data_IF_318532105716
#
_entry.id   IF_318532105716
#
_cell.length_a   1.000
_cell.length_b   1.000
_cell.length_c   1.000
_cell.angle_alpha   90.00
_cell.angle_beta   90.00
_cell.angle_gamma   90.00
#
_symmetry.space_group_name_H-M   'P 1'
#
loop_
_entity.id
_entity.type
_entity.pdbx_description
1 polymer ?
#
# COMPACT_ATOMS: atom_id res chain seq x y z
N UNK A 1 8.16 -10.42 -5.37
CA UNK A 1 7.75 -10.32 -4.01
C UNK A 1 8.46 -9.44 -3.01
N UNK A 2 8.03 -8.31 -2.69
CA UNK A 2 8.96 -7.41 -1.77
C UNK A 2 9.18 -8.02 -0.07
N UNK A 3 9.69 -7.92 -0.20
CA UNK A 3 9.73 -8.55 1.56
C UNK A 3 10.14 -7.30 2.62
N UNK A 4 8.67 -6.68 2.86
CA UNK A 4 8.75 -5.89 4.04
C UNK A 4 9.14 -6.31 5.33
N UNK A 5 9.84 -5.56 5.79
CA UNK A 5 10.68 -5.72 7.38
C UNK A 5 9.64 -4.92 8.54
N UNK A 6 10.06 -4.94 9.70
CA UNK A 6 9.55 -3.83 10.70
C UNK A 6 10.00 -2.55 10.13
N UNK A 7 10.91 -2.59 10.27
CA UNK A 7 11.45 -1.19 10.17
C UNK A 7 11.86 -0.50 8.83
N UNK A 8 11.38 -1.29 8.00
CA UNK A 8 11.03 -0.52 6.14
C UNK A 8 9.53 0.02 6.88
N UNK A 9 8.46 -0.85 7.08
CA UNK A 9 7.57 -0.81 7.23
C UNK A 9 7.04 0.40 8.29
N UNK A 10 7.78 0.40 9.12
CA UNK A 10 7.73 1.43 9.92
C UNK A 10 7.99 2.98 9.14
N UNK A 11 9.03 2.93 8.67
CA UNK A 11 9.68 4.09 8.08
C UNK A 11 9.23 4.51 6.58
N UNK A 12 7.59 4.19 6.34
CA UNK A 12 6.37 4.10 5.24
C UNK A 12 5.45 5.24 5.64
N UNK A 13 5.52 5.09 7.29
CA UNK A 13 4.51 5.71 7.56
C UNK A 13 4.23 7.41 7.02
N UNK A 14 3.18 7.60 7.05
CA UNK A 14 2.88 9.19 6.54
C UNK A 14 3.51 9.30 4.59
N UNK A 15 4.07 8.74 4.63
CA UNK A 15 4.73 8.55 2.73
C UNK A 15 3.30 8.20 2.28
N UNK A 16 3.25 8.83 1.26
CA UNK A 16 2.38 8.35 0.12
C UNK A 16 2.77 7.24 -1.24
N UNK A 17 2.62 6.26 -1.66
CA UNK A 17 2.93 4.99 -2.35
C UNK A 17 2.41 4.70 -3.45
N UNK A 18 2.77 4.36 -3.93
CA UNK A 18 2.28 3.43 -5.54
C UNK A 18 2.57 2.03 -5.54
N UNK A 19 1.21 1.46 -5.44
CA UNK A 19 1.89 -0.06 -5.72
C UNK A 19 0.89 -0.72 -7.07
N UNK A 20 2.19 -2.00 -7.03
CA UNK A 20 1.41 -2.51 -8.38
C UNK A 20 0.89 -3.93 -7.32
N UNK A 21 -0.61 -4.56 -7.83
CA UNK A 21 -0.88 -4.80 -7.11
C UNK A 21 -1.15 -6.53 -7.77
N UNK A 22 -1.12 -7.86 -6.92
CA UNK A 22 -1.73 -8.76 -7.86
C UNK A 22 -3.05 -9.37 -7.46
N UNK A 23 -3.75 -9.00 -8.41
CA UNK A 23 -5.24 -9.17 -8.04
C UNK A 23 -5.48 -11.10 -8.57
N UNK A 24 -5.96 -11.96 -7.31
CA UNK A 24 -6.03 -13.14 -7.24
C UNK A 24 -6.93 -13.85 -8.59
N UNK A 25 -7.78 -12.69 -9.22
CA UNK A 25 -8.72 -13.23 -10.08
C UNK A 25 -8.55 -12.31 -11.66
N UNK A 26 -7.58 -11.92 -11.63
CA UNK A 26 -7.13 -11.05 -12.71
C UNK A 26 -6.21 -10.99 -13.37
N UNK A 27 -5.63 -11.13 -14.47
CA UNK A 27 -4.39 -11.00 -15.32
C UNK A 27 -3.36 -9.77 -15.36
N UNK A 28 -4.04 -8.98 -14.80
CA UNK A 28 -3.06 -7.82 -14.84
C UNK A 28 -2.63 -7.07 -13.50
N UNK A 29 -2.13 -6.46 -13.38
CA UNK A 29 -1.69 -5.72 -11.74
C UNK A 29 -2.19 -4.54 -12.01
N UNK A 30 -3.33 -4.18 -10.29
CA UNK A 30 -3.97 -2.91 -10.49
C UNK A 30 -2.98 -1.84 -9.55
N UNK A 31 -2.94 -1.10 -10.58
CA UNK A 31 -1.69 0.28 -9.84
C UNK A 31 -2.93 0.99 -8.69
N UNK A 32 -2.67 0.88 -7.62
CA UNK A 32 -2.69 1.43 -6.35
C UNK A 32 -2.28 2.33 -5.62
N UNK A 33 -2.59 3.74 -5.52
CA UNK A 33 -2.05 5.12 -4.87
C UNK A 33 -2.59 4.96 -3.53
N UNK A 34 -2.04 5.36 -2.12
CA UNK A 34 -2.46 5.32 -1.29
C UNK A 34 -1.66 5.94 -0.24
N UNK A 35 -1.96 6.92 1.08
CA UNK A 35 -0.85 7.65 1.89
C UNK A 35 -0.84 6.52 3.19
N UNK A 36 0.02 6.18 3.39
CA UNK A 36 0.24 4.69 4.78
C UNK A 36 0.06 5.55 6.02
N UNK A 37 -0.94 5.22 6.83
CA UNK A 37 -1.18 5.76 7.51
C UNK A 37 -1.32 4.76 9.06
N UNK A 38 -0.68 3.34 8.68
CA UNK A 38 -1.09 2.65 9.85
C UNK A 38 0.13 1.52 9.81
N UNK A 39 1.06 0.77 10.49
CA UNK A 39 1.59 -0.84 10.06
C UNK A 39 0.73 -2.01 10.88
N UNK A 40 -0.26 -2.58 10.33
CA UNK A 40 -0.06 -3.64 10.73
C UNK A 40 1.22 -4.65 10.61
N UNK A 41 1.60 -5.34 12.07
CA UNK A 41 2.58 -6.62 11.84
C UNK A 41 1.98 -8.00 12.16
N UNK A 42 2.32 -8.62 11.87
CA UNK A 42 1.98 -10.35 11.99
C UNK A 42 1.96 -10.15 13.82
N UNK A 43 0.55 -11.03 14.23
CA UNK A 43 0.38 -10.99 15.54
C UNK A 43 0.27 -12.08 15.51
N UNK A 44 0.91 -13.60 15.92
CA UNK A 44 0.42 -14.90 15.45
C UNK A 44 -0.27 -15.24 14.01
N UNK A 45 -1.33 -15.66 13.26
CA UNK A 45 -0.85 -16.50 11.91
C UNK A 45 -1.68 -15.11 10.97
N UNK A 46 -1.91 -13.70 11.59
CA UNK A 46 -2.42 -12.83 10.61
C UNK A 46 -1.73 -12.17 9.91
N UNK A 47 -1.69 -12.05 8.43
CA UNK A 47 -0.47 -11.58 7.67
C UNK A 47 -0.91 -9.87 7.70
N UNK A 48 0.39 -9.43 7.58
CA UNK A 48 1.24 -8.16 7.88
C UNK A 48 0.35 -7.11 6.75
N UNK A 49 0.06 -6.44 7.04
CA UNK A 49 -0.63 -5.22 6.02
C UNK A 49 -0.43 -3.80 5.98
N UNK A 50 -0.36 -2.67 5.30
CA UNK A 50 -0.17 -1.25 5.60
C UNK A 50 -2.15 -1.03 5.68
N UNK A 51 -2.40 0.25 6.45
CA UNK A 51 -3.32 0.39 6.68
C UNK A 51 -3.28 2.39 5.58
N UNK A 52 -4.06 1.84 4.43
CA UNK A 52 -3.75 2.92 3.70
C UNK A 52 -5.13 4.08 3.53
N UNK A 53 -5.05 5.47 3.20
CA UNK A 53 -5.69 6.36 2.69
C UNK A 53 -5.95 6.75 1.22
N UNK A 54 -6.40 6.63 0.96
CA UNK A 54 -6.42 7.53 -0.84
C UNK A 54 -6.58 8.92 -0.90
N UNK A 55 -5.28 9.74 -1.26
CA UNK A 55 -5.94 10.87 -0.85
C UNK A 55 -6.80 11.64 -1.33
N UNK A 56 -6.80 11.12 -2.90
CA UNK A 56 -8.06 11.90 -3.95
C UNK A 56 -9.34 12.11 -3.05
N UNK A 57 -9.66 10.87 -2.16
CA UNK A 57 -11.14 10.18 -1.79
C UNK A 57 -10.68 10.42 -0.38
N UNK A 58 -11.31 11.46 0.59
CA UNK A 58 -10.80 11.23 2.15
C UNK A 58 -11.91 10.07 2.72
N UNK A 59 -11.95 9.12 2.37
CA UNK A 59 -12.93 8.37 3.49
C UNK A 59 -12.81 7.76 4.60
N UNK A 60 -13.67 7.50 5.68
CA UNK A 60 -13.79 8.02 6.74
C UNK A 60 -12.79 6.75 7.86
N UNK A 61 -12.39 5.48 6.86
CA UNK A 61 -11.62 4.68 7.78
C UNK A 61 -10.56 4.37 6.56
N UNK A 62 -9.82 4.27 7.30
CA UNK A 62 -8.53 3.23 6.16
C UNK A 62 -8.49 1.93 5.48
N UNK A 63 -8.39 2.06 4.76
CA UNK A 63 -8.05 0.86 3.31
C UNK A 63 -7.02 -0.23 3.97
N UNK A 64 -7.04 -1.42 4.06
CA UNK A 64 -6.39 -2.96 4.57
C UNK A 64 -5.33 -2.94 2.92
N UNK A 65 -4.26 -2.86 3.22
CA UNK A 65 -3.07 -3.60 2.03
C UNK A 65 -2.07 -4.24 2.44
N UNK A 66 -2.62 -5.70 2.25
CA UNK A 66 -2.18 -7.15 2.50
C UNK A 66 -0.76 -6.99 1.78
N UNK A 67 0.49 -6.91 2.49
CA UNK A 67 1.77 -7.37 1.87
C UNK A 67 1.65 -8.51 1.11
N UNK A 68 0.93 -9.52 1.18
CA UNK A 68 1.00 -10.80 0.42
C UNK A 68 0.69 -10.30 -1.54
N UNK A 69 -0.16 -8.91 -1.48
CA UNK A 69 -1.03 -8.39 -2.61
C UNK A 69 0.07 -7.57 -3.21
N UNK A 70 0.80 -7.11 -2.53
CA UNK A 70 1.86 -6.53 -3.40
C UNK A 70 3.09 -7.09 -4.56
N UNK A 71 2.57 -6.59 -5.52
CA UNK A 71 4.05 -6.94 -6.19
C UNK A 71 4.94 -6.05 -6.80
N UNK A 72 4.88 -4.48 -6.82
CA UNK A 72 5.92 -3.94 -6.56
C UNK A 72 5.39 -2.40 -5.74
N UNK A 73 6.43 -1.76 -5.12
CA UNK A 73 5.92 -0.95 -4.02
C UNK A 73 6.83 0.54 -4.34
N UNK A 74 6.32 1.75 -4.53
CA UNK A 74 7.41 3.17 -4.58
C UNK A 74 6.82 4.10 -3.79
N UNK A 75 7.47 4.94 -3.17
CA UNK A 75 7.11 6.01 -2.71
C UNK A 75 7.06 7.19 -3.59
N UNK A 76 6.29 7.83 -3.86
CA UNK A 76 6.21 8.81 -4.64
C UNK A 76 5.79 10.63 -3.63
N UNK A 77 5.77 11.51 -4.34
CA UNK A 77 5.30 12.85 -3.77
C UNK A 77 3.87 12.81 -4.62
N UNK A 78 3.73 13.73 -3.24
CA UNK A 78 2.14 14.11 -3.17
C UNK A 78 1.89 15.09 -4.44
N UNK A 79 2.96 15.72 -4.82
CA UNK A 79 3.23 16.53 -5.98
C UNK A 79 2.82 16.02 -7.08
N UNK A 80 2.71 14.88 -7.55
CA UNK A 80 2.86 13.82 -9.00
C UNK A 80 1.73 13.56 -8.86
N UNK A 81 0.92 14.17 -10.22
CA UNK A 81 -0.57 13.74 -10.57
C UNK A 81 -0.64 12.03 -10.89
N UNK A 82 -1.28 11.29 -10.29
CA UNK A 82 -1.67 10.07 -11.33
C UNK A 82 -1.29 10.47 -12.50
N UNK A 83 -0.71 9.88 -13.40
CA UNK A 83 -1.09 9.81 -15.16
C UNK A 83 -1.84 9.24 -15.49
N UNK A 84 -3.09 9.82 -16.22
CA UNK A 84 -4.12 9.65 -16.82
C UNK A 84 -3.34 8.74 -18.07
N UNK A 85 -4.31 7.17 -18.14
CA UNK A 85 -3.70 6.77 -19.56
C UNK A 85 -5.28 6.42 -19.90
#
# INVERSE_FOLDING_TARGET
MPHFDTSTALALLGKTIQADLTLKDAPYLESYRGRVVGVALTVEDEPPYFLVRNPAEPQRFPEELLWSDIHRMQVIDDETPASET
#
